data_IF_286834520919
#
_entry.id   IF_286834520919
#
_cell.length_a   1.000
_cell.length_b   1.000
_cell.length_c   1.000
_cell.angle_alpha   90.00
_cell.angle_beta   90.00
_cell.angle_gamma   90.00
#
_symmetry.space_group_name_H-M   'P 1'
#
loop_
_entity.id
_entity.type
_entity.pdbx_description
1 polymer ?
#
# COMPACT_ATOMS: atom_id res chain seq x y z
N UNK A 1 7.14 269.66 48.63
CA UNK A 1 9.06 268.40 48.59
C UNK A 1 8.38 267.17 49.19
N UNK A 2 8.26 266.91 51.02
CA UNK A 2 8.64 265.97 51.65
C UNK A 2 7.58 264.62 51.56
N UNK A 3 6.71 265.19 50.77
CA UNK A 3 5.56 264.12 51.20
C UNK A 3 5.51 262.83 49.78
N UNK A 4 5.92 263.36 48.72
CA UNK A 4 5.70 262.33 47.24
C UNK A 4 7.26 261.50 47.75
N UNK A 5 8.40 262.06 48.12
CA UNK A 5 9.20 261.20 49.18
C UNK A 5 8.85 259.67 49.75
N UNK A 6 7.59 260.37 50.50
CA UNK A 6 6.89 258.75 51.25
C UNK A 6 6.56 258.21 50.74
N UNK A 7 5.62 258.59 49.65
CA UNK A 7 5.29 257.86 48.43
C UNK A 7 5.87 256.52 47.91
N UNK A 8 6.71 257.20 47.46
CA UNK A 8 8.15 256.55 46.62
C UNK A 8 8.90 255.52 47.23
N UNK A 9 8.80 255.88 48.50
CA UNK A 9 9.62 254.77 49.46
C UNK A 9 8.25 253.30 50.08
N UNK A 10 7.04 253.91 49.74
CA UNK A 10 6.15 252.83 50.18
C UNK A 10 6.12 252.14 48.69
N UNK A 11 6.23 252.23 47.50
CA UNK A 11 5.87 251.18 46.36
C UNK A 11 7.16 250.82 46.33
N UNK A 12 8.17 251.02 46.48
CA UNK A 12 9.43 250.18 46.76
C UNK A 12 9.55 249.16 47.73
N UNK A 13 8.52 249.52 48.42
CA UNK A 13 8.52 248.24 49.80
C UNK A 13 7.58 247.16 49.46
N UNK A 14 6.19 247.86 48.51
CA UNK A 14 5.49 246.86 47.68
C UNK A 14 6.03 245.67 46.62
N UNK A 15 6.56 246.53 45.73
CA UNK A 15 7.05 246.24 44.78
C UNK A 15 8.24 245.35 45.34
N UNK A 16 9.11 245.41 46.41
CA UNK A 16 9.97 243.93 46.89
C UNK A 16 9.09 243.04 47.48
N UNK A 17 8.04 243.08 48.16
CA UNK A 17 6.97 242.32 48.68
C UNK A 17 6.92 241.63 47.44
N UNK A 18 5.66 242.14 46.74
CA UNK A 18 5.36 241.07 45.00
C UNK A 18 6.12 240.42 44.41
N UNK A 19 7.63 241.09 44.38
CA UNK A 19 8.46 240.25 44.31
C UNK A 19 8.94 239.01 44.74
N UNK A 20 8.85 239.04 46.15
CA UNK A 20 9.03 237.75 47.04
C UNK A 20 7.90 236.93 46.61
N UNK A 21 6.86 237.08 46.81
CA UNK A 21 5.81 236.52 46.35
C UNK A 21 5.55 235.64 44.86
N UNK A 22 6.04 236.31 44.02
CA UNK A 22 6.38 235.64 42.47
C UNK A 22 7.61 234.82 42.57
N UNK A 23 8.41 235.07 43.18
CA UNK A 23 9.31 234.05 42.96
C UNK A 23 8.74 233.27 44.40
N UNK A 24 8.50 232.80 45.14
CA UNK A 24 8.03 232.13 45.75
C UNK A 24 7.08 230.63 45.04
N UNK A 25 5.72 231.76 44.44
CA UNK A 25 4.88 231.25 43.54
C UNK A 25 5.46 230.52 42.52
N UNK A 26 6.89 230.82 41.41
CA UNK A 26 7.67 229.95 41.07
C UNK A 26 8.35 228.93 41.24
N UNK A 27 8.83 228.89 42.55
CA UNK A 27 9.60 227.67 43.15
C UNK A 27 8.08 226.52 43.79
N UNK A 28 7.38 227.27 44.19
CA UNK A 28 5.92 226.33 43.96
C UNK A 28 5.26 225.75 42.74
N UNK A 29 5.40 226.24 41.29
CA UNK A 29 5.31 225.92 40.53
C UNK A 29 6.29 225.06 39.67
N UNK A 30 7.81 225.16 40.11
CA UNK A 30 8.70 224.37 39.69
C UNK A 30 8.67 222.94 40.38
N UNK A 31 8.36 222.67 41.41
CA UNK A 31 8.18 221.87 42.77
C UNK A 31 6.77 221.27 42.03
N UNK A 32 5.88 221.40 41.58
CA UNK A 32 4.86 220.87 41.39
C UNK A 32 5.06 220.12 39.64
N UNK A 33 5.91 221.21 39.13
CA UNK A 33 6.10 220.56 37.35
C UNK A 33 7.18 219.06 37.89
N UNK A 34 7.65 219.25 38.35
CA UNK A 34 8.69 218.19 38.49
C UNK A 34 7.92 217.15 39.18
N UNK A 35 7.53 217.13 40.05
CA UNK A 35 6.40 216.35 41.04
C UNK A 35 5.46 215.46 39.97
N UNK A 36 4.78 216.50 38.90
CA UNK A 36 3.71 215.72 37.91
C UNK A 36 4.44 215.30 36.53
N UNK A 37 5.78 215.57 36.69
CA UNK A 37 7.10 214.72 35.71
C UNK A 37 7.11 213.28 36.43
N UNK A 38 7.78 213.34 37.94
CA UNK A 38 7.69 211.93 38.19
C UNK A 38 6.60 211.22 38.30
N UNK A 39 5.35 211.63 38.54
CA UNK A 39 4.20 210.54 38.20
C UNK A 39 3.66 210.08 36.82
N UNK A 40 4.06 210.83 35.74
CA UNK A 40 4.34 210.69 34.65
C UNK A 40 4.75 209.82 33.93
N UNK A 41 6.16 209.67 34.38
CA UNK A 41 7.28 208.49 34.41
C UNK A 41 6.77 207.31 34.98
N UNK A 42 5.91 207.34 36.44
CA UNK A 42 5.65 206.23 37.32
C UNK A 42 4.21 205.77 36.33
N UNK A 43 4.00 206.46 35.84
CA UNK A 43 2.22 205.89 34.89
C UNK A 43 2.91 205.07 33.73
N UNK A 44 3.85 205.28 33.10
CA UNK A 44 4.43 205.17 32.22
C UNK A 44 5.45 203.84 32.31
N UNK A 45 5.80 204.09 33.24
CA UNK A 45 6.74 202.48 33.69
C UNK A 45 5.43 201.12 34.00
N UNK A 46 4.38 201.71 34.50
CA UNK A 46 3.39 200.89 34.90
C UNK A 46 2.60 200.48 33.78
N UNK A 47 2.27 201.09 32.35
CA UNK A 47 2.03 200.88 31.25
C UNK A 47 2.89 199.61 30.87
N UNK A 48 4.49 199.82 31.17
CA UNK A 48 4.73 198.92 30.29
C UNK A 48 5.00 197.91 30.82
N UNK A 49 4.81 197.97 32.63
CA UNK A 49 4.79 196.68 33.30
C UNK A 49 3.07 195.96 32.93
N UNK A 50 2.14 196.73 32.42
CA UNK A 50 1.20 195.86 32.37
C UNK A 50 1.23 195.29 30.75
N UNK A 51 1.92 195.86 29.78
CA UNK A 51 2.00 195.12 28.60
C UNK A 51 2.73 194.09 28.81
N UNK A 52 3.98 193.82 29.68
CA UNK A 52 4.37 192.94 29.74
C UNK A 52 3.67 191.46 30.35
N UNK A 53 3.17 192.13 31.71
CA UNK A 53 2.26 190.96 32.27
C UNK A 53 1.26 190.56 31.06
N UNK A 54 0.25 191.44 30.09
CA UNK A 54 -0.20 190.88 29.29
C UNK A 54 0.46 190.13 28.36
N UNK A 55 1.53 190.29 27.79
CA UNK A 55 2.30 189.18 27.28
C UNK A 55 2.49 188.03 27.49
N UNK A 56 3.21 187.70 28.86
CA UNK A 56 3.49 186.93 29.69
C UNK A 56 2.23 186.07 29.81
N UNK A 57 1.10 186.57 30.03
CA UNK A 57 -0.42 186.01 29.97
C UNK A 57 -0.19 185.10 28.67
N UNK A 58 -0.56 185.87 27.40
CA UNK A 58 -0.60 185.72 26.50
C UNK A 58 0.01 184.34 26.00
N UNK A 59 1.67 184.13 26.22
CA UNK A 59 2.32 183.19 26.02
C UNK A 59 2.22 182.20 26.86
N UNK A 60 1.68 182.46 27.93
CA UNK A 60 1.26 180.96 29.37
C UNK A 60 -0.27 180.79 28.58
N UNK A 61 -1.19 181.31 28.50
CA UNK A 61 -2.38 180.72 27.65
C UNK A 61 -1.94 179.80 26.26
N UNK A 62 -1.31 180.15 25.20
CA UNK A 62 -0.54 179.31 24.60
C UNK A 62 -0.29 178.13 24.72
N UNK A 63 0.82 178.59 25.53
CA UNK A 63 1.27 176.80 26.07
C UNK A 63 1.12 176.51 26.48
N UNK A 64 -0.33 176.85 27.59
CA UNK A 64 -1.90 175.62 27.86
C UNK A 64 -2.10 175.42 27.07
N UNK A 65 -2.80 175.96 26.01
CA UNK A 65 -3.47 175.37 24.97
C UNK A 65 -3.13 174.17 24.10
N UNK A 66 -1.16 174.19 23.41
CA UNK A 66 -0.60 173.57 23.31
C UNK A 66 -0.45 171.91 24.06
N UNK A 67 -0.41 172.42 25.53
CA UNK A 67 -0.66 170.87 26.38
C UNK A 67 -1.90 170.66 26.58
N UNK A 68 -2.74 171.53 26.35
CA UNK A 68 -4.64 170.88 26.18
C UNK A 68 -4.26 170.06 25.18
N UNK A 69 -3.78 170.39 23.50
CA UNK A 69 -3.78 169.41 22.33
C UNK A 69 -2.96 168.35 22.60
N UNK A 70 -1.95 168.42 22.88
CA UNK A 70 -0.63 167.59 23.81
C UNK A 70 -1.88 166.27 24.67
N UNK A 71 -1.89 167.09 25.85
CA UNK A 71 -3.19 166.18 26.70
C UNK A 71 -4.46 165.46 26.08
N UNK A 72 -5.02 165.86 25.02
CA UNK A 72 -6.29 165.22 24.03
C UNK A 72 -5.79 164.26 23.34
N UNK A 73 -4.10 164.78 22.68
CA UNK A 73 -3.60 163.67 21.79
C UNK A 73 -3.20 162.44 22.26
N UNK A 74 -2.29 162.41 23.86
CA UNK A 74 -1.94 161.83 24.38
C UNK A 74 -2.98 160.41 24.88
N UNK A 75 -4.15 161.29 25.18
CA UNK A 75 -5.46 160.33 25.80
C UNK A 75 -5.78 159.61 25.01
N UNK A 76 -6.34 159.86 23.03
CA UNK A 76 -6.86 159.63 22.28
C UNK A 76 -5.51 158.21 21.83
N UNK A 77 -4.35 158.41 21.87
CA UNK A 77 -3.19 157.12 21.65
C UNK A 77 -3.57 156.24 22.86
N UNK A 78 -3.75 156.69 23.82
CA UNK A 78 -3.81 155.83 25.29
C UNK A 78 -5.24 155.14 25.24
N UNK A 79 -6.09 155.32 24.91
CA UNK A 79 -7.27 154.74 24.20
C UNK A 79 -6.79 153.74 23.27
N UNK A 80 -6.17 154.08 21.97
CA UNK A 80 -6.09 153.38 20.76
C UNK A 80 -5.12 152.06 21.18
N UNK A 81 -4.51 152.33 21.99
CA UNK A 81 -3.53 151.34 22.83
C UNK A 81 -4.21 149.92 23.40
N UNK A 82 -4.70 150.76 24.49
CA UNK A 82 -6.05 150.12 25.37
C UNK A 82 -6.87 149.09 24.37
N UNK A 83 -7.32 149.76 23.50
CA UNK A 83 -8.14 148.90 22.05
C UNK A 83 -7.30 147.88 21.59
N UNK A 84 -6.12 147.81 21.07
CA UNK A 84 -5.21 147.22 20.81
C UNK A 84 -5.04 146.26 21.39
N UNK A 85 -4.40 146.45 22.44
CA UNK A 85 -4.10 145.46 24.40
C UNK A 85 -5.19 144.63 24.12
N UNK A 86 -6.61 145.18 24.66
CA UNK A 86 -7.83 143.68 24.69
C UNK A 86 -7.77 143.33 23.48
N UNK A 87 -7.40 143.62 22.31
CA UNK A 87 -7.65 142.77 20.77
C UNK A 87 -6.61 141.95 20.48
N UNK A 88 -5.35 142.21 20.87
CA UNK A 88 -4.34 140.76 20.88
C UNK A 88 -4.41 140.26 22.11
N UNK A 89 -4.87 140.80 23.27
CA UNK A 89 -5.17 139.47 24.45
C UNK A 89 -6.17 138.70 23.95
N UNK A 90 -7.28 139.14 23.55
CA UNK A 90 -8.56 137.96 22.89
C UNK A 90 -7.81 137.30 21.38
N UNK A 91 -6.59 137.18 20.86
CA UNK A 91 -6.24 136.83 20.27
C UNK A 91 -5.53 135.66 20.28
N UNK A 92 -4.95 136.17 21.07
CA UNK A 92 -3.31 135.36 22.15
C UNK A 92 -4.42 133.92 22.79
N UNK A 93 -5.22 134.17 23.56
CA UNK A 93 -6.51 133.52 24.11
C UNK A 93 -7.15 132.68 23.34
N UNK A 94 -7.30 132.95 21.93
CA UNK A 94 -8.23 132.17 21.37
C UNK A 94 -6.71 131.25 20.83
N UNK A 95 -5.52 131.67 20.42
CA UNK A 95 -4.76 131.13 19.98
C UNK A 95 -4.25 129.91 21.08
N UNK A 96 -3.82 130.01 22.24
CA UNK A 96 -3.76 129.15 23.50
C UNK A 96 -4.80 127.92 23.60
N UNK A 97 -6.11 128.51 23.37
CA UNK A 97 -6.68 127.54 23.27
C UNK A 97 -7.13 126.72 22.14
N UNK A 98 -6.68 127.30 20.80
CA UNK A 98 -6.64 126.31 19.48
C UNK A 98 -5.03 125.19 19.66
N UNK A 99 -4.09 125.50 20.34
CA UNK A 99 -2.81 125.24 20.45
C UNK A 99 -2.81 123.93 21.12
N UNK A 100 -3.81 124.23 22.85
CA UNK A 100 -4.14 123.30 23.33
C UNK A 100 -4.80 122.05 22.99
N UNK A 101 -5.92 122.73 21.93
CA UNK A 101 -6.82 121.53 21.18
C UNK A 101 -5.63 120.46 20.37
N UNK A 102 -4.79 121.52 19.47
CA UNK A 102 -4.09 120.78 18.53
C UNK A 102 -2.89 119.58 19.43
N UNK A 103 -2.48 120.24 20.52
CA UNK A 103 -1.75 119.17 21.55
C UNK A 103 -2.74 117.68 21.35
N UNK A 104 -3.82 118.18 22.25
CA UNK A 104 -4.60 117.18 22.48
C UNK A 104 -5.01 116.14 21.64
N UNK A 105 -5.17 116.40 20.37
CA UNK A 105 -5.47 115.86 18.73
C UNK A 105 -3.95 115.17 18.24
N UNK A 106 -2.69 116.13 18.88
CA UNK A 106 -2.06 115.06 18.51
C UNK A 106 -0.92 114.01 19.41
N UNK A 107 -1.65 114.39 20.62
CA UNK A 107 -1.35 113.05 21.83
C UNK A 107 -2.20 112.16 21.46
N UNK A 108 -3.35 111.89 20.90
CA UNK A 108 -4.47 111.09 20.47
C UNK A 108 -4.10 110.15 19.38
N UNK A 109 -3.86 111.15 18.22
CA UNK A 109 -2.77 110.58 17.08
C UNK A 109 -2.18 109.69 17.19
N UNK A 110 -0.97 110.18 18.02
CA UNK A 110 0.01 109.24 18.38
C UNK A 110 -0.25 108.11 19.45
N UNK A 111 -1.12 107.91 20.25
CA UNK A 111 -1.69 106.67 20.79
C UNK A 111 -2.17 106.19 19.78
N UNK A 112 -2.88 106.39 18.40
CA UNK A 112 -3.59 105.53 17.73
C UNK A 112 -2.29 105.14 16.60
N UNK A 113 -1.50 105.70 16.55
CA UNK A 113 0.06 105.57 15.38
C UNK A 113 0.19 103.97 16.54
N UNK A 114 0.61 104.08 17.76
CA UNK A 114 1.13 102.97 18.29
C UNK A 114 0.77 101.79 18.82
N UNK A 115 -0.25 102.21 18.58
CA UNK A 115 -1.73 100.83 18.49
C UNK A 115 -2.07 100.21 17.30
N UNK A 116 -1.85 100.96 16.06
CA UNK A 116 -1.56 100.03 15.06
C UNK A 116 -0.50 99.84 14.69
N UNK A 117 0.40 100.45 15.39
CA UNK A 117 2.18 99.73 14.83
C UNK A 117 1.95 98.18 15.64
N UNK A 118 1.79 98.47 16.65
CA UNK A 118 1.19 96.84 17.73
C UNK A 118 0.61 95.79 17.20
N UNK A 119 -0.74 96.17 16.76
CA UNK A 119 -1.23 95.64 15.45
C UNK A 119 -0.60 94.92 15.06
N UNK A 120 -0.15 95.66 13.57
CA UNK A 120 0.75 95.30 12.48
C UNK A 120 2.16 94.42 13.17
N UNK A 121 2.75 94.77 14.20
CA UNK A 121 3.62 93.29 14.21
C UNK A 121 3.16 92.44 14.95
N UNK A 122 1.87 92.33 15.61
CA UNK A 122 1.11 90.63 15.82
C UNK A 122 0.77 90.25 14.77
N UNK A 123 0.49 90.87 13.41
CA UNK A 123 -0.42 90.36 12.18
C UNK A 123 1.05 89.34 11.28
N UNK A 124 2.34 90.76 12.05
CA UNK A 124 3.04 90.06 11.12
C UNK A 124 3.98 88.64 11.38
N UNK A 125 3.69 88.49 13.07
CA UNK A 125 3.84 86.91 13.44
C UNK A 125 3.04 86.27 13.04
N UNK A 126 1.82 87.09 13.08
CA UNK A 126 1.23 85.01 12.79
C UNK A 126 0.48 84.96 11.52
N UNK A 127 0.90 85.80 9.97
CA UNK A 127 1.45 85.47 9.49
C UNK A 127 2.48 84.41 9.02
N UNK A 128 3.45 84.29 9.47
CA UNK A 128 4.64 83.63 9.53
C UNK A 128 4.85 82.56 10.25
N UNK A 129 3.84 82.57 11.41
CA UNK A 129 3.67 81.49 11.72
C UNK A 129 2.68 80.68 11.41
N UNK A 130 1.52 81.32 10.71
CA UNK A 130 0.68 80.37 9.27
C UNK A 130 1.69 79.99 8.58
N UNK A 131 2.11 81.03 7.84
CA UNK A 131 3.28 80.04 6.68
C UNK A 131 4.17 79.07 7.05
N UNK A 132 4.72 78.94 7.80
CA UNK A 132 5.26 77.59 9.12
C UNK A 132 4.45 77.05 8.71
N UNK A 133 3.38 76.90 9.59
CA UNK A 133 2.50 75.75 9.44
C UNK A 133 1.75 75.36 8.27
N UNK A 134 1.77 76.29 7.26
CA UNK A 134 1.48 75.77 5.59
C UNK A 134 2.45 74.93 5.30
N UNK A 135 3.62 75.22 4.94
CA UNK A 135 4.87 74.29 4.58
C UNK A 135 5.11 73.35 5.59
N UNK A 136 4.99 72.91 6.24
CA UNK A 136 5.37 71.69 7.29
C UNK A 136 3.72 70.86 6.89
N UNK A 137 2.39 71.58 6.25
CA UNK A 137 1.38 70.36 5.86
C UNK A 137 1.61 70.17 4.57
N UNK A 138 2.25 70.98 3.79
CA UNK A 138 2.62 70.75 2.33
C UNK A 138 3.56 69.38 2.61
N UNK A 139 4.44 69.93 3.30
CA UNK A 139 5.92 68.58 3.46
C UNK A 139 5.10 67.31 4.08
N UNK A 140 4.09 67.29 4.71
CA UNK A 140 3.39 66.26 4.94
C UNK A 140 2.77 65.09 3.83
N UNK A 141 2.14 66.05 3.27
CA UNK A 141 1.36 65.67 1.91
C UNK A 141 1.69 65.31 0.71
N UNK A 142 3.18 65.71 0.48
CA UNK A 142 4.60 65.14 -0.10
C UNK A 142 4.83 63.95 0.05
N UNK A 143 5.00 63.64 1.46
CA UNK A 143 5.62 62.27 2.15
C UNK A 143 4.04 61.34 2.17
N UNK A 144 2.97 61.82 2.24
CA UNK A 144 1.69 60.89 2.14
C UNK A 144 1.78 60.54 0.90
N UNK A 145 1.91 61.37 -0.28
CA UNK A 145 1.70 60.90 -1.74
C UNK A 145 2.62 60.07 -2.49
N UNK A 146 4.15 60.11 -1.63
CA UNK A 146 5.20 59.32 -1.83
C UNK A 146 4.94 57.90 -1.75
N UNK A 147 4.22 57.80 -0.36
CA UNK A 147 4.25 56.53 0.85
C UNK A 147 2.95 55.55 -0.02
N UNK A 148 1.97 56.42 -1.07
CA UNK A 148 1.08 55.87 -1.64
C UNK A 148 1.60 55.62 -2.64
N UNK A 149 2.20 56.06 -3.58
CA UNK A 149 2.64 55.52 -4.68
C UNK A 149 3.67 54.42 -4.41
N UNK A 150 4.47 54.52 -3.54
CA UNK A 150 5.35 52.92 -3.37
C UNK A 150 4.07 52.13 -2.31
N UNK A 151 2.97 51.87 -2.14
CA UNK A 151 2.05 51.21 -1.54
C UNK A 151 1.59 50.55 -3.00
N UNK A 152 0.67 51.39 -3.65
CA UNK A 152 0.73 50.91 -4.96
C UNK A 152 1.50 50.25 -6.03
N UNK A 153 2.81 50.74 -6.09
CA UNK A 153 3.83 49.70 -7.01
C UNK A 153 3.95 48.40 -5.80
N UNK A 154 3.79 48.69 -4.41
CA UNK A 154 3.71 46.75 -3.79
C UNK A 154 2.85 46.46 -4.21
N UNK A 155 1.51 47.17 -4.37
CA UNK A 155 0.20 46.00 -4.71
C UNK A 155 0.03 45.85 -5.78
N UNK A 156 0.97 46.23 -6.63
CA UNK A 156 0.97 45.90 -8.19
C UNK A 156 1.90 44.65 -8.09
N UNK A 157 3.10 44.53 -7.40
CA UNK A 157 3.55 43.23 -7.86
C UNK A 157 3.24 42.10 -6.91
N UNK A 158 1.99 42.49 -5.65
CA UNK A 158 1.64 41.51 -5.27
C UNK A 158 0.28 40.45 -6.05
N UNK A 159 0.05 41.80 -6.65
CA UNK A 159 -1.15 41.27 -7.65
C UNK A 159 -0.68 40.19 -8.91
N UNK A 160 0.83 40.99 -9.47
CA UNK A 160 1.80 39.85 -10.25
C UNK A 160 1.89 38.73 -9.84
N UNK A 161 2.14 38.61 -8.28
CA UNK A 161 2.41 37.49 -7.73
C UNK A 161 1.35 36.28 -7.30
N UNK A 162 -0.12 36.83 -7.07
CA UNK A 162 -1.20 36.00 -6.87
C UNK A 162 -1.83 35.51 -8.55
N UNK A 163 -1.51 36.32 -9.32
CA UNK A 163 -1.98 35.42 -10.72
C UNK A 163 -1.26 34.63 -11.09
N UNK A 164 0.53 34.54 -10.58
CA UNK A 164 1.44 33.44 -11.54
C UNK A 164 1.06 32.22 -10.36
N UNK A 165 0.50 32.55 -8.94
CA UNK A 165 0.60 31.43 -7.82
C UNK A 165 -1.03 30.45 -8.41
N UNK A 166 -1.86 31.30 -9.39
CA UNK A 166 -3.23 31.23 -9.10
C UNK A 166 -3.06 30.10 -10.65
N UNK A 167 -2.04 30.29 -12.12
CA UNK A 167 -2.00 29.62 -13.05
C UNK A 167 -0.87 28.71 -12.39
N UNK A 168 -0.22 28.53 -11.55
CA UNK A 168 0.85 27.42 -11.32
C UNK A 168 -0.34 26.50 -10.51
N UNK A 169 -1.52 26.71 -9.62
CA UNK A 169 -2.43 25.95 -9.03
C UNK A 169 -3.09 25.39 -10.11
N UNK A 170 -3.75 26.43 -10.74
CA UNK A 170 -4.90 25.61 -11.84
C UNK A 170 -3.85 24.30 -12.82
N UNK A 171 -2.64 24.58 -13.05
CA UNK A 171 -1.91 23.82 -14.03
C UNK A 171 -1.67 22.32 -12.86
N UNK A 172 -1.42 22.51 -11.82
CA UNK A 172 -1.15 21.08 -10.70
C UNK A 172 -2.57 20.62 -10.17
N UNK A 173 -3.90 21.35 -10.26
CA UNK A 173 -5.03 20.15 -10.42
C UNK A 173 -4.96 19.72 -11.97
N UNK A 174 -4.97 20.02 -12.59
CA UNK A 174 -5.04 19.32 -14.29
C UNK A 174 -3.99 18.17 -14.04
N UNK A 175 -2.62 18.47 -14.35
CA UNK A 175 -1.66 17.49 -13.44
C UNK A 175 -1.77 16.45 -12.85
N UNK A 176 -2.95 16.61 -11.32
CA UNK A 176 -3.26 15.62 -10.55
C UNK A 176 -4.59 14.95 -11.13
N UNK A 177 -5.70 15.97 -11.85
CA UNK A 177 -6.40 15.02 -12.24
C UNK A 177 -6.58 13.95 -13.07
N UNK A 178 -4.73 14.27 -14.39
CA UNK A 178 -4.35 13.06 -14.87
C UNK A 178 -4.02 11.98 -14.45
N UNK A 179 -3.28 12.42 -13.38
CA UNK A 179 -2.65 11.29 -12.61
C UNK A 179 -3.68 10.33 -11.88
N UNK A 180 -4.53 10.80 -11.32
CA UNK A 180 -5.60 9.83 -10.93
C UNK A 180 -6.63 9.04 -12.05
N UNK A 181 -6.59 9.78 -12.70
CA UNK A 181 -7.16 9.09 -13.88
C UNK A 181 -6.40 7.66 -14.64
N UNK A 182 -5.02 8.27 -14.54
CA UNK A 182 -4.15 6.89 -14.97
C UNK A 182 -3.90 5.57 -14.00
N UNK A 183 -3.71 6.31 -12.60
CA UNK A 183 -4.12 5.53 -11.71
C UNK A 183 -5.48 4.56 -11.53
N UNK A 184 -6.51 4.89 -11.55
CA UNK A 184 -7.29 4.47 -11.67
C UNK A 184 -7.57 3.74 -12.93
N UNK A 185 -7.42 3.82 -14.26
CA UNK A 185 -6.78 2.89 -15.62
C UNK A 185 -5.72 2.02 -15.15
N UNK A 186 -4.65 1.68 -14.52
CA UNK A 186 -3.76 1.06 -13.65
C UNK A 186 -4.76 0.19 -13.02
N UNK A 187 -5.52 0.42 -12.11
CA UNK A 187 -6.51 -0.11 -11.05
C UNK A 187 -7.26 -1.55 -11.73
N UNK A 188 -7.52 -0.81 -12.85
CA UNK A 188 -8.64 -1.58 -13.72
C UNK A 188 -7.82 -2.74 -14.46
N UNK A 189 -6.81 -2.28 -15.32
CA UNK A 189 -6.35 -3.42 -15.65
C UNK A 189 -5.68 -4.55 -14.98
N UNK A 190 -5.31 -4.06 -13.92
CA UNK A 190 -4.36 -4.95 -12.67
C UNK A 190 -5.82 -6.07 -12.27
N UNK A 191 -6.77 -5.62 -11.89
CA UNK A 191 -8.10 -6.30 -11.53
C UNK A 191 -8.44 -6.96 -12.56
N UNK A 192 -8.45 -6.66 -13.65
CA UNK A 192 -9.02 -7.59 -15.29
C UNK A 192 -7.49 -8.71 -14.74
N UNK A 193 -6.27 -8.18 -14.65
CA UNK A 193 -5.05 -9.33 -14.79
C UNK A 193 -5.50 -10.56 -13.84
N UNK A 194 -5.20 -9.62 -12.55
CA UNK A 194 -5.82 -10.85 -11.77
C UNK A 194 -6.66 -11.78 -11.99
N UNK A 195 -8.07 -10.79 -12.55
CA UNK A 195 -9.33 -11.70 -12.78
C UNK A 195 -9.02 -13.08 -14.05
N UNK A 196 -8.29 -12.78 -14.93
CA UNK A 196 -7.80 -13.35 -16.04
C UNK A 196 -6.90 -14.73 -15.44
N UNK A 197 -5.94 -14.50 -14.55
CA UNK A 197 -4.74 -15.26 -14.10
C UNK A 197 -5.65 -16.13 -13.18
N UNK A 198 -6.69 -15.77 -11.62
CA UNK A 198 -7.42 -16.76 -11.28
C UNK A 198 -8.84 -17.30 -12.33
N UNK A 199 -8.87 -17.56 -13.32
CA UNK A 199 -9.45 -18.30 -14.50
C UNK A 199 -8.75 -19.12 -14.99
N UNK A 200 -7.29 -18.74 -15.55
CA UNK A 200 -6.01 -20.24 -15.51
C UNK A 200 -5.99 -20.61 -14.73
N UNK A 201 -5.92 -20.60 -13.87
CA UNK A 201 -5.57 -21.17 -12.37
C UNK A 201 -6.89 -22.53 -12.15
N UNK A 202 -7.85 -21.87 -12.07
CA UNK A 202 -8.97 -23.08 -11.95
C UNK A 202 -9.23 -23.63 -13.17
N UNK A 203 -8.81 -23.41 -14.42
CA UNK A 203 -8.62 -24.70 -15.11
C UNK A 203 -7.37 -25.09 -15.25
N UNK A 204 -6.32 -25.00 -15.00
CA UNK A 204 -5.21 -25.64 -14.86
C UNK A 204 -5.38 -26.93 -13.28
N UNK A 205 -6.22 -26.38 -12.41
CA UNK A 205 -6.94 -27.44 -11.34
C UNK A 205 -7.38 -28.26 -11.98
N UNK A 206 -8.73 -27.82 -12.37
CA UNK A 206 -9.78 -28.93 -13.11
C UNK A 206 -8.98 -30.29 -14.30
N UNK A 207 -7.83 -29.13 -14.84
CA UNK A 207 -7.21 -30.29 -15.53
C UNK A 207 -6.11 -31.39 -14.56
N UNK A 208 -5.58 -30.81 -13.97
CA UNK A 208 -4.75 -31.79 -13.03
C UNK A 208 -5.53 -32.98 -12.49
N UNK A 209 -6.65 -32.29 -11.54
CA UNK A 209 -7.88 -33.45 -11.13
C UNK A 209 -8.24 -34.50 -12.61
N UNK A 210 -8.17 -34.24 -13.38
CA UNK A 210 -8.97 -35.11 -14.08
C UNK A 210 -7.95 -35.83 -14.81
N UNK A 211 -6.84 -35.42 -14.66
CA UNK A 211 -5.49 -36.31 -15.37
C UNK A 211 -4.98 -37.17 -13.70
N UNK A 212 -5.40 -36.73 -12.74
CA UNK A 212 -5.08 -37.88 -11.44
C UNK A 212 -6.09 -38.69 -11.96
N UNK A 213 -7.57 -38.24 -11.97
CA UNK A 213 -8.49 -39.66 -12.07
C UNK A 213 -8.15 -40.52 -12.90
N UNK A 214 -7.93 -40.35 -14.41
CA UNK A 214 -7.13 -40.87 -15.41
C UNK A 214 -6.32 -41.73 -15.36
N UNK A 215 -5.19 -41.32 -14.48
CA UNK A 215 -4.03 -41.71 -13.99
C UNK A 215 -4.21 -43.04 -12.74
N UNK A 216 -5.25 -42.86 -12.21
CA UNK A 216 -5.92 -43.45 -11.01
C UNK A 216 -6.52 -44.99 -11.66
N UNK A 217 -7.60 -44.45 -12.59
CA UNK A 217 -8.06 -45.29 -13.99
C UNK A 217 -7.26 -46.45 -14.10
N UNK A 218 -6.30 -46.00 -14.81
CA UNK A 218 -5.12 -46.87 -15.93
C UNK A 218 -4.24 -47.48 -14.56
N UNK A 219 -3.82 -46.99 -13.41
CA UNK A 219 -3.23 -48.09 -12.25
C UNK A 219 -4.27 -48.98 -11.93
N UNK A 220 -5.45 -48.90 -12.04
CA UNK A 220 -6.45 -50.15 -11.39
C UNK A 220 -6.66 -51.11 -12.67
N UNK A 221 -6.51 -50.96 -13.92
CA UNK A 221 -6.93 -51.53 -15.10
C UNK A 221 -5.63 -52.49 -15.18
N UNK A 222 -4.47 -51.74 -14.60
CA UNK A 222 -2.75 -52.52 -14.63
C UNK A 222 -2.74 -53.58 -14.15
N UNK A 223 -3.16 -53.11 -12.96
CA UNK A 223 -3.64 -54.10 -11.80
C UNK A 223 -4.31 -55.40 -11.88
N UNK A 224 -5.17 -55.10 -12.55
CA UNK A 224 -6.76 -55.97 -13.12
C UNK A 224 -5.92 -56.94 -14.22
N UNK A 225 -5.34 -56.17 -15.12
CA UNK A 225 -4.64 -56.83 -16.37
C UNK A 225 -3.00 -57.81 -15.60
N UNK A 226 -2.13 -57.60 -14.63
CA UNK A 226 -1.26 -58.08 -14.50
C UNK A 226 -2.02 -59.55 -13.56
N UNK A 227 -2.85 -59.14 -12.65
CA UNK A 227 -3.83 -60.52 -12.21
C UNK A 227 -4.26 -61.23 -13.29
N UNK A 228 -4.86 -61.07 -14.34
CA UNK A 228 -5.32 -62.16 -15.24
C UNK A 228 -3.93 -62.72 -15.82
N UNK A 229 -2.56 -62.06 -16.06
CA UNK A 229 -1.47 -62.74 -16.28
C UNK A 229 -1.25 -63.90 -15.56
N UNK A 230 -1.06 -63.57 -14.19
CA UNK A 230 -0.69 -64.24 -13.13
C UNK A 230 -1.94 -65.38 -13.17
N UNK A 231 -2.78 -65.37 -13.08
CA UNK A 231 -4.00 -66.50 -13.43
C UNK A 231 -3.65 -67.20 -14.47
N UNK A 232 -3.62 -66.56 -15.76
CA UNK A 232 -3.41 -67.37 -17.51
C UNK A 232 -1.98 -68.13 -17.06
N UNK A 233 -0.80 -67.74 -16.41
CA UNK A 233 0.65 -68.15 -16.30
C UNK A 233 0.14 -69.43 -15.04
N UNK A 234 -0.49 -69.57 -14.54
CA UNK A 234 -0.88 -70.31 -13.59
C UNK A 234 -1.47 -71.29 -14.05
N UNK A 235 -2.77 -71.14 -14.95
CA UNK A 235 -3.77 -72.34 -16.06
C UNK A 235 -2.49 -73.16 -17.13
N UNK A 236 -1.47 -72.38 -17.52
CA UNK A 236 -0.68 -72.47 -18.71
C UNK A 236 -0.01 -73.84 -17.54
N UNK A 237 0.67 -73.30 -16.78
CA UNK A 237 1.57 -74.01 -15.81
C UNK A 237 0.68 -75.20 -15.52
N UNK A 238 -0.39 -75.80 -15.12
CA UNK A 238 -1.20 -76.68 -14.98
C UNK A 238 -1.80 -77.09 -16.24
N UNK A 239 -1.75 -76.77 -17.56
CA UNK A 239 -2.01 -77.49 -18.85
C UNK A 239 -1.06 -78.11 -19.14
N UNK A 240 0.64 -77.52 -18.94
CA UNK A 240 1.65 -78.11 -19.06
C UNK A 240 2.29 -79.40 -17.75
N UNK A 241 1.79 -79.01 -17.10
CA UNK A 241 1.93 -80.57 -16.37
C UNK A 241 0.77 -81.75 -17.09
N UNK A 242 -0.52 -81.32 -17.05
CA UNK A 242 -1.63 -82.12 -17.65
C UNK A 242 -1.25 -82.64 -18.83
N UNK A 243 -0.03 -82.10 -19.85
CA UNK A 243 0.38 -82.54 -21.21
C UNK A 243 1.42 -83.16 -21.00
N UNK A 244 2.45 -82.97 -19.99
CA UNK A 244 3.59 -83.91 -19.81
C UNK A 244 2.99 -85.18 -19.01
N UNK A 245 1.97 -85.47 -18.13
CA UNK A 245 1.92 -86.76 -17.45
C UNK A 245 0.62 -87.53 -18.38
N UNK A 246 0.00 -86.74 -19.53
CA UNK A 246 -0.54 -87.73 -20.65
C UNK A 246 0.84 -88.09 -22.03
N UNK A 247 1.58 -87.43 -21.97
CA UNK A 247 3.19 -87.87 -22.06
C UNK A 247 3.60 -89.49 -21.90
N UNK A 248 3.72 -89.07 -20.55
CA UNK A 248 4.03 -90.33 -20.19
C UNK A 248 3.02 -91.76 -20.08
N UNK A 249 1.58 -91.45 -20.10
CA UNK A 249 0.71 -92.37 -20.03
C UNK A 249 0.51 -92.64 -21.74
N UNK A 250 0.91 -91.99 -22.57
CA UNK A 250 1.16 -92.52 -24.39
C UNK A 250 2.48 -93.04 -23.78
N UNK A 251 3.29 -92.89 -23.69
CA UNK A 251 4.31 -93.65 -23.59
C UNK A 251 4.31 -94.94 -22.92
N UNK A 252 4.20 -94.87 -21.62
CA UNK A 252 3.42 -96.50 -21.53
C UNK A 252 2.65 -97.66 -21.93
N UNK A 253 1.53 -96.74 -22.13
CA UNK A 253 0.44 -97.40 -23.43
C UNK A 253 0.86 -97.60 -25.00
N UNK A 254 2.50 -97.14 -25.28
CA UNK A 254 3.07 -97.96 -26.58
C UNK A 254 3.93 -98.89 -26.05
N UNK A 255 4.40 -98.70 -24.46
CA UNK A 255 5.29 -99.71 -24.09
C UNK A 255 4.53 -100.99 -23.66
N UNK A 256 3.39 -101.03 -23.17
CA UNK A 256 1.84 -101.90 -23.69
C UNK A 256 2.11 -102.78 -24.75
N UNK A 257 2.02 -102.01 -25.89
CA UNK A 257 1.21 -102.08 -27.07
C UNK A 257 2.52 -102.77 -27.46
N UNK A 258 3.74 -102.15 -27.60
CA UNK A 258 5.03 -103.16 -28.40
C UNK A 258 5.49 -104.54 -27.23
N UNK A 259 5.25 -104.84 -26.12
CA UNK A 259 5.18 -106.00 -25.00
C UNK A 259 3.95 -106.48 -25.82
N UNK A 260 2.86 -106.52 -26.36
CA UNK A 260 1.29 -107.22 -26.66
C UNK A 260 2.15 -107.35 -28.18
N UNK A 261 2.54 -107.17 -28.82
CA UNK A 261 2.96 -107.37 -30.12
C UNK A 261 4.23 -108.22 -30.27
N UNK A 262 5.34 -108.31 -29.22
CA UNK A 262 6.44 -109.24 -28.78
C UNK A 262 5.27 -110.34 -28.81
N UNK A 263 4.52 -110.64 -27.67
CA UNK A 263 4.23 -111.35 -27.03
C UNK A 263 3.21 -112.33 -28.15
N UNK A 264 2.59 -111.54 -29.24
CA UNK A 264 1.81 -112.08 -30.30
C UNK A 264 2.34 -112.85 -31.51
N UNK A 265 3.94 -112.17 -31.87
CA UNK A 265 4.39 -112.72 -32.53
C UNK A 265 4.87 -114.21 -31.85
N UNK A 266 5.67 -114.19 -30.32
CA UNK A 266 5.66 -115.12 -29.71
C UNK A 266 4.61 -116.54 -30.50
N UNK A 267 2.96 -116.00 -29.94
CA UNK A 267 2.22 -116.81 -30.30
C UNK A 267 1.92 -116.97 -31.88
N UNK A 268 2.52 -116.56 -32.79
CA UNK A 268 2.00 -116.74 -34.16
C UNK A 268 3.31 -117.92 -34.04
N UNK A 269 4.51 -117.64 -33.67
CA UNK A 269 5.45 -118.36 -33.85
C UNK A 269 5.20 -119.83 -33.00
N UNK A 270 4.67 -120.29 -32.18
CA UNK A 270 3.71 -121.15 -30.99
C UNK A 270 2.69 -121.71 -32.04
N UNK A 271 2.39 -121.04 -32.55
CA UNK A 271 0.81 -121.69 -33.20
C UNK A 271 1.59 -122.28 -35.26
N UNK A 272 2.98 -121.87 -35.15
CA UNK A 272 3.16 -122.31 -36.65
C UNK A 272 3.72 -123.54 -36.19
N UNK A 273 4.87 -123.77 -34.70
CA UNK A 273 5.33 -125.31 -34.40
C UNK A 273 4.44 -126.03 -34.50
N UNK A 274 3.10 -126.00 -33.66
CA UNK A 274 2.03 -126.52 -33.36
C UNK A 274 1.42 -127.21 -34.59
N UNK A 275 1.30 -126.28 -35.75
CA UNK A 275 1.03 -126.42 -37.43
C UNK A 275 1.76 -127.34 -37.87
N UNK A 276 2.79 -126.89 -38.12
CA UNK A 276 4.05 -128.10 -38.51
C UNK A 276 4.00 -129.63 -37.32
N UNK A 277 4.00 -129.53 -36.61
CA UNK A 277 3.35 -130.95 -35.35
C UNK A 277 2.24 -131.83 -35.83
N UNK A 278 0.89 -131.06 -36.34
CA UNK A 278 -0.16 -131.59 -36.67
C UNK A 278 0.00 -131.88 -37.93
N UNK A 279 1.17 -131.74 -39.07
CA UNK A 279 1.25 -131.74 -40.35
C UNK A 279 1.94 -132.76 -40.45
N UNK A 280 2.74 -133.22 -39.49
CA UNK A 280 3.97 -134.54 -39.11
C UNK A 280 3.02 -135.82 -38.59
N UNK A 281 1.49 -135.16 -37.80
CA UNK A 281 0.91 -136.37 -36.87
C UNK A 281 0.30 -136.30 -38.50
N UNK A 282 -0.44 -135.54 -38.76
CA UNK A 282 -1.34 -136.18 -40.14
C UNK A 282 -0.80 -136.92 -41.00
N UNK A 283 1.06 -136.67 -41.34
CA UNK A 283 1.55 -137.85 -42.23
C UNK A 283 1.66 -139.06 -42.07
N UNK A 284 2.03 -139.14 -40.57
CA UNK A 284 2.05 -140.66 -39.64
C UNK A 284 0.73 -141.54 -39.78
N UNK A 285 -0.33 -140.25 -39.67
CA UNK A 285 -1.38 -141.34 -40.11
C UNK A 285 -1.83 -141.91 -41.24
N UNK A 286 -1.24 -141.31 -42.03
CA UNK A 286 -1.43 -141.63 -43.42
C UNK A 286 -0.51 -142.55 -43.95
N UNK A 287 0.51 -142.93 -43.51
CA UNK A 287 1.28 -144.16 -43.06
C UNK A 287 0.99 -144.78 -42.46
N UNK A 288 -0.09 -144.83 -41.79
CA UNK A 288 -0.44 -145.85 -41.18
C UNK A 288 -1.52 -146.54 -41.71
N UNK A 289 -2.51 -145.20 -42.40
CA UNK A 289 -4.18 -145.96 -43.23
C UNK A 289 -3.18 -146.70 -44.31
N UNK A 290 -2.12 -146.58 -44.76
CA UNK A 290 -1.30 -147.16 -45.85
C UNK A 290 -0.73 -148.41 -45.75
N UNK A 291 -0.50 -148.43 -44.54
CA UNK A 291 -0.14 -150.03 -43.63
C UNK A 291 -1.06 -150.90 -43.57
N UNK A 292 -2.42 -150.35 -42.80
CA UNK A 292 -3.88 -151.14 -42.96
C UNK A 292 -4.47 -151.49 -43.80
N UNK A 293 -3.74 -150.25 -45.42
CA UNK A 293 -4.52 -151.17 -46.63
C UNK A 293 -3.38 -152.53 -47.18
N UNK A 294 -2.16 -152.26 -46.65
CA UNK A 294 -1.64 -153.55 -47.09
C UNK A 294 -2.26 -154.44 -46.38
N UNK A 295 -2.29 -154.36 -45.08
CA UNK A 295 -2.69 -155.37 -44.19
C UNK A 295 -3.94 -156.19 -44.88
N UNK A 296 -5.58 -154.87 -45.10
CA UNK A 296 -6.29 -155.69 -45.96
C UNK A 296 -6.26 -156.11 -46.84
N UNK A 297 -4.77 -156.06 -48.24
CA UNK A 297 -5.43 -156.82 -49.07
C UNK A 297 -4.47 -158.09 -48.77
N UNK A 298 -3.31 -158.13 -47.94
CA UNK A 298 -2.75 -159.21 -47.62
C UNK A 298 -3.75 -160.16 -47.16
N UNK A 299 -4.88 -159.74 -45.95
CA UNK A 299 -6.06 -160.30 -45.27
C UNK A 299 -6.77 -161.17 -47.12
N UNK A 300 -7.23 -160.15 -47.27
CA UNK A 300 -7.91 -160.50 -48.86
C UNK A 300 -7.28 -161.66 -49.34
N UNK A 301 -6.14 -161.33 -50.13
CA UNK A 301 -5.08 -162.82 -50.64
C UNK A 301 -5.33 -163.88 -50.21
N UNK A 302 -5.33 -163.80 -48.41
CA UNK A 302 -5.52 -164.93 -47.73
C UNK A 302 -6.84 -165.64 -47.68
N UNK A 303 -7.28 -164.69 -47.84
CA UNK A 303 -9.18 -165.08 -47.53
C UNK A 303 -9.46 -165.99 -48.93
N UNK A 304 -8.92 -165.37 -50.02
CA UNK A 304 -8.77 -165.91 -51.20
C UNK A 304 -8.10 -167.50 -51.54
N UNK A 305 -7.08 -167.25 -51.08
CA UNK A 305 -6.59 -168.81 -50.32
C UNK A 305 -7.05 -169.70 -49.72
N UNK A 306 -7.59 -169.42 -48.70
CA UNK A 306 -8.69 -169.89 -47.79
C UNK A 306 -9.84 -170.23 -48.95
N UNK A 307 -10.37 -169.40 -49.61
CA UNK A 307 -11.82 -170.17 -49.75
C UNK A 307 -11.38 -171.28 -51.45
N UNK A 308 -10.13 -171.01 -51.87
CA UNK A 308 -9.40 -171.99 -52.92
C UNK A 308 -9.33 -173.57 -52.13
N UNK A 309 -9.00 -173.23 -51.10
CA UNK A 309 -8.63 -174.50 -50.39
C UNK A 309 -9.72 -175.25 -49.45
N UNK A 310 -10.41 -174.27 -49.17
CA UNK A 310 -12.13 -174.81 -48.92
C UNK A 310 -12.90 -175.53 -50.04
N UNK A 311 -12.67 -175.09 -51.16
CA UNK A 311 -12.92 -175.39 -52.68
C UNK A 311 -12.63 -176.66 -52.90
N UNK A 312 -11.61 -176.69 -52.42
CA UNK A 312 -10.64 -178.38 -52.97
C UNK A 312 -10.91 -178.57 -51.80
N UNK A 313 -11.24 -178.89 -50.97
CA UNK A 313 -11.85 -179.10 -49.77
C UNK A 313 -13.10 -179.81 -49.95
N UNK A 314 -14.06 -179.11 -50.05
CA UNK A 314 -15.62 -179.50 -50.71
C UNK A 314 -15.71 -180.43 -51.70
N UNK A 315 -14.58 -180.13 -52.84
CA UNK A 315 -14.74 -181.51 -54.16
C UNK A 315 -14.34 -182.51 -53.27
N UNK A 316 -13.20 -182.68 -52.54
CA UNK A 316 -12.54 -184.10 -51.50
C UNK A 316 -13.69 -184.57 -50.75
N UNK A 317 -14.35 -183.63 -50.09
CA UNK A 317 -15.74 -184.05 -49.25
C UNK A 317 -16.54 -184.86 -50.33
N UNK A 318 -17.25 -183.97 -51.10
CA UNK A 318 -18.35 -184.32 -52.25
C UNK A 318 -17.27 -185.95 -52.93
N UNK A 319 -16.15 -186.02 -53.25
CA UNK A 319 -15.60 -187.27 -53.66
C UNK A 319 -15.82 -188.59 -52.43
N UNK A 320 -15.31 -188.17 -51.34
CA UNK A 320 -15.26 -188.64 -50.39
C UNK A 320 -16.93 -189.00 -49.97
N UNK A 321 -18.28 -188.58 -50.16
CA UNK A 321 -19.25 -188.92 -49.39
C UNK A 321 -19.56 -189.68 -51.00
N UNK A 322 -19.44 -189.90 -52.21
CA UNK A 322 -19.59 -190.64 -53.26
C UNK A 322 -19.10 -191.97 -52.86
N UNK A 323 -17.91 -191.84 -52.28
CA UNK A 323 -17.15 -193.54 -52.00
C UNK A 323 -17.98 -193.78 -50.63
N UNK A 324 -18.06 -193.21 -49.32
CA UNK A 324 -18.48 -193.41 -48.19
C UNK A 324 -19.95 -193.77 -48.47
N UNK A 325 -21.03 -193.59 -49.42
CA UNK A 325 -22.50 -194.06 -49.75
C UNK A 325 -22.09 -195.77 -50.48
N UNK A 326 -21.05 -195.59 -50.71
CA UNK A 326 -20.82 -197.42 -51.15
C UNK A 326 -20.28 -198.10 -50.13
N UNK A 327 -19.06 -197.80 -49.40
CA UNK A 327 -18.42 -198.42 -48.35
C UNK A 327 -18.93 -198.33 -46.33
N UNK A 328 -19.87 -198.55 -46.55
CA UNK A 328 -20.88 -198.37 -44.86
C UNK A 328 -20.71 -200.27 -44.50
N UNK A 329 -19.30 -200.44 -43.77
CA UNK A 329 -19.22 -201.24 -42.73
C UNK A 329 -18.29 -200.17 -41.78
N UNK A 330 -18.43 -200.21 -40.32
CA UNK A 330 -18.17 -199.94 -39.20
C UNK A 330 -17.70 -198.38 -38.96
N UNK A 331 -18.53 -197.63 -38.35
CA UNK A 331 -18.03 -197.18 -37.10
C UNK A 331 -16.66 -195.84 -37.18
N UNK A 332 -16.69 -195.10 -35.90
CA UNK A 332 -17.13 -193.41 -35.54
C UNK A 332 -16.09 -192.42 -35.39
N UNK A 333 -15.84 -191.75 -34.26
CA UNK A 333 -15.09 -190.33 -33.92
C UNK A 333 -13.98 -190.05 -32.52
N UNK A 334 -13.69 -188.87 -31.78
CA UNK A 334 -14.19 -187.79 -31.65
C UNK A 334 -12.95 -186.72 -31.35
N UNK A 335 -13.48 -185.44 -31.66
CA UNK A 335 -12.41 -184.36 -30.49
C UNK A 335 -11.13 -183.32 -30.91
N UNK A 336 -10.14 -182.86 -30.29
CA UNK A 336 -10.87 -182.04 -29.13
C UNK A 336 -9.56 -180.49 -29.45
N UNK A 337 -9.93 -179.54 -28.35
CA UNK A 337 -9.17 -178.47 -27.25
C UNK A 337 -8.60 -177.40 -27.75
N UNK A 338 -8.79 -176.13 -27.34
CA UNK A 338 -7.46 -175.00 -25.81
C UNK A 338 -6.70 -174.38 -27.13
N UNK A 339 -5.87 -173.32 -26.48
CA UNK A 339 -5.60 -172.69 -25.00
C UNK A 339 -5.62 -171.06 -25.11
N UNK A 340 -4.53 -169.98 -24.27
CA UNK A 340 -4.01 -168.71 -23.86
C UNK A 340 -2.79 -168.53 -23.75
N UNK A 341 -2.35 -167.66 -22.78
CA UNK A 341 -2.98 -166.18 -21.99
C UNK A 341 -1.87 -165.51 -22.32
N UNK A 342 -1.19 -164.38 -21.20
CA UNK A 342 -1.19 -164.15 -20.36
C UNK A 342 -0.94 -162.19 -19.76
N UNK A 343 -1.13 -161.43 -19.07
CA UNK A 343 -1.03 -160.20 -17.99
C UNK A 343 -0.13 -159.03 -18.72
N UNK A 344 -0.03 -158.01 -17.95
CA UNK A 344 1.11 -157.84 -16.32
C UNK A 344 1.15 -156.01 -15.84
N UNK A 345 1.60 -156.10 -14.89
CA UNK A 345 2.29 -154.83 -13.88
C UNK A 345 1.70 -153.68 -13.52
N UNK A 346 2.58 -152.81 -12.69
CA UNK A 346 1.62 -151.41 -12.13
C UNK A 346 2.49 -150.35 -11.37
N UNK A 347 1.98 -149.11 -10.49
CA UNK A 347 2.86 -148.13 -9.75
C UNK A 347 3.39 -147.10 -9.95
N UNK A 348 4.02 -146.14 -9.64
CA UNK A 348 4.46 -145.22 -7.99
C UNK A 348 3.84 -144.04 -8.08
N UNK A 349 4.66 -143.35 -6.51
CA UNK A 349 4.34 -143.43 -5.35
C UNK A 349 4.58 -141.65 -4.70
N UNK A 350 4.22 -141.29 -3.41
CA UNK A 350 5.18 -141.05 -2.37
C UNK A 350 5.42 -139.13 -2.81
N UNK A 351 5.78 -138.00 -1.96
CA UNK A 351 6.00 -137.96 -0.47
C UNK A 351 6.33 -136.47 0.28
N UNK A 352 6.06 -136.72 1.54
CA UNK A 352 6.46 -135.44 2.30
C UNK A 352 7.91 -134.80 2.79
N UNK A 353 8.61 -134.28 4.10
CA UNK A 353 8.44 -133.36 4.96
C UNK A 353 8.65 -131.76 4.90
N UNK A 354 8.05 -130.89 5.53
CA UNK A 354 8.42 -130.23 6.72
C UNK A 354 9.40 -129.39 7.46
N UNK A 355 9.44 -128.21 7.52
CA UNK A 355 9.61 -127.25 8.73
C UNK A 355 11.03 -126.89 9.56
N UNK A 356 10.81 -125.67 9.77
CA UNK A 356 11.42 -125.02 11.09
C UNK A 356 10.97 -123.39 11.07
N UNK A 357 10.80 -122.90 12.12
CA UNK A 357 10.50 -121.20 11.86
C UNK A 357 11.66 -120.80 12.53
N UNK A 358 11.68 -119.91 12.19
CA UNK A 358 12.57 -118.43 13.05
C UNK A 358 11.44 -117.46 13.07
N UNK A 359 11.70 -116.77 14.58
CA UNK A 359 10.87 -115.42 14.97
C UNK A 359 10.86 -114.47 13.73
N UNK A 360 9.72 -114.33 13.38
CA UNK A 360 9.49 -113.20 12.14
C UNK A 360 10.27 -111.33 12.43
N UNK A 361 10.87 -110.84 11.80
CA UNK A 361 10.95 -109.72 11.99
C UNK A 361 9.72 -108.35 12.26
N UNK A 362 8.60 -109.16 11.95
CA UNK A 362 7.49 -108.28 12.31
C UNK A 362 7.10 -109.09 13.29
N UNK A 363 7.17 -110.02 13.79
CA UNK A 363 6.80 -110.23 15.67
C UNK A 363 7.88 -109.62 16.10
N UNK A 364 9.50 -108.96 16.17
CA UNK A 364 10.12 -108.00 16.83
C UNK A 364 9.88 -106.91 16.74
N UNK A 365 9.54 -106.00 15.65
CA UNK A 365 8.39 -105.10 15.49
C UNK A 365 7.06 -104.88 16.46
N UNK A 366 6.23 -105.73 16.22
CA UNK A 366 5.15 -105.35 17.30
C UNK A 366 5.24 -105.61 18.83
N UNK A 367 6.65 -106.18 19.51
CA UNK A 367 6.70 -106.27 20.71
C UNK A 367 7.30 -105.02 21.52
N UNK A 368 8.37 -104.23 20.45
CA UNK A 368 8.99 -103.08 20.44
C UNK A 368 7.78 -101.84 20.73
N UNK A 369 6.94 -102.12 19.34
CA UNK A 369 5.85 -100.85 19.48
C UNK A 369 5.11 -100.86 20.70
N UNK A 370 4.97 -101.99 21.47
CA UNK A 370 4.14 -102.21 22.15
C UNK A 370 4.54 -101.74 23.48
N UNK A 371 6.08 -101.26 24.01
CA UNK A 371 7.02 -100.98 24.86
C UNK A 371 7.37 -99.66 24.71
N UNK A 372 6.78 -99.15 23.58
CA UNK A 372 7.77 -97.73 23.14
C UNK A 372 5.87 -97.08 23.63
N UNK A 373 4.92 -97.75 23.24
CA UNK A 373 3.52 -96.96 24.02
C UNK A 373 3.48 -97.49 25.55
N UNK A 374 4.04 -98.53 26.02
CA UNK A 374 3.92 -98.27 27.44
C UNK A 374 5.08 -96.79 28.57
N UNK A 375 5.86 -96.94 27.64
CA UNK A 375 6.63 -95.80 28.11
C UNK A 375 6.50 -94.24 27.80
N UNK A 376 5.29 -93.88 26.49
CA UNK A 376 5.01 -92.94 26.52
C UNK A 376 3.78 -92.99 27.50
N UNK A 377 2.94 -93.67 27.48
CA UNK A 377 1.70 -93.46 28.98
C UNK A 377 2.65 -93.74 30.32
N UNK A 378 3.77 -94.09 30.64
CA UNK A 378 4.36 -93.29 31.80
C UNK A 378 5.10 -92.30 32.07
N UNK A 379 4.98 -91.26 30.67
CA UNK A 379 5.50 -90.10 30.31
C UNK A 379 7.00 -89.85 29.91
N UNK A 380 7.81 -91.34 29.99
CA UNK A 380 9.23 -91.67 29.57
C UNK A 380 9.63 -91.37 28.28
N UNK A 381 9.38 -90.21 27.74
CA UNK A 381 9.38 -90.13 26.48
C UNK A 381 11.33 -90.21 25.87
N UNK A 382 12.22 -89.99 26.29
CA UNK A 382 13.51 -90.53 25.64
C UNK A 382 14.00 -91.72 26.18
N UNK A 383 12.56 -92.57 26.79
CA UNK A 383 12.87 -94.19 26.68
C UNK A 383 11.84 -94.74 25.43
N UNK A 384 10.40 -94.16 25.70
CA UNK A 384 9.48 -94.37 24.32
C UNK A 384 10.52 -94.35 22.87
N UNK A 385 10.93 -92.75 22.95
CA UNK A 385 12.05 -92.99 21.23
C UNK A 385 13.02 -93.69 21.27
N UNK A 386 13.47 -94.74 22.05
CA UNK A 386 14.60 -95.47 21.94
C UNK A 386 13.94 -96.53 21.21
N UNK A 387 13.08 -96.94 21.72
CA UNK A 387 12.41 -98.59 21.23
C UNK A 387 11.97 -98.15 19.86
N UNK A 388 11.43 -96.95 19.92
CA UNK A 388 10.82 -96.67 18.47
C UNK A 388 11.72 -96.56 17.03
N UNK A 389 13.37 -96.35 17.68
CA UNK A 389 14.42 -95.97 16.62
C UNK A 389 14.82 -97.56 16.25
N UNK A 390 14.36 -98.29 17.32
CA UNK A 390 14.73 -100.03 17.22
C UNK A 390 14.00 -100.49 16.05
N UNK A 391 12.84 -100.35 16.57
CA UNK A 391 11.47 -100.56 15.28
C UNK A 391 12.26 -100.00 13.57
N UNK A 392 12.60 -99.20 13.80
CA UNK A 392 12.91 -98.09 12.19
C UNK A 392 14.34 -98.90 11.63
N UNK A 393 14.99 -99.71 12.77
CA UNK A 393 16.06 -100.49 12.45
C UNK A 393 15.76 -102.27 12.07
N UNK A 394 14.98 -102.37 12.50
CA UNK A 394 13.71 -103.34 11.72
C UNK A 394 13.22 -104.02 10.69
N UNK A 395 12.14 -102.69 10.70
CA UNK A 395 11.13 -102.00 9.56
C UNK A 395 11.15 -100.57 9.45
N UNK A 396 12.19 -99.87 8.24
CA UNK A 396 12.23 -98.54 8.30
C UNK A 396 11.11 -97.91 7.92
N UNK A 397 10.48 -98.74 6.88
CA UNK A 397 8.75 -98.12 6.43
C UNK A 397 7.93 -98.33 7.54
N UNK A 398 7.97 -98.44 8.13
CA UNK A 398 6.92 -98.61 9.51
C UNK A 398 6.19 -97.64 10.30
N UNK A 399 5.30 -96.93 9.70
CA UNK A 399 4.35 -95.64 9.55
C UNK A 399 4.09 -95.62 10.90
N UNK A 400 3.54 -96.64 11.83
CA UNK A 400 3.17 -96.37 13.07
C UNK A 400 4.92 -95.90 14.22
N UNK A 401 5.76 -96.44 13.88
CA UNK A 401 6.57 -96.21 14.39
C UNK A 401 7.10 -94.67 14.22
N UNK A 402 6.87 -94.50 12.97
CA UNK A 402 7.72 -93.28 12.43
C UNK A 402 6.70 -91.90 12.60
N UNK A 403 5.71 -92.21 12.68
CA UNK A 403 4.30 -90.86 13.34
C UNK A 403 4.76 -90.97 14.76
N UNK A 404 4.78 -92.29 15.57
CA UNK A 404 4.77 -92.17 17.12
C UNK A 404 6.19 -91.35 17.53
N UNK A 405 7.18 -91.46 16.40
CA UNK A 405 8.35 -91.01 16.77
C UNK A 405 8.28 -89.41 16.41
N UNK A 406 7.94 -89.15 15.46
CA UNK A 406 7.63 -87.59 15.64
C UNK A 406 6.96 -86.91 16.35
N UNK A 407 5.85 -87.59 16.52
CA UNK A 407 5.32 -86.94 18.01
C UNK A 407 5.84 -86.90 19.23
N UNK A 408 6.59 -87.98 19.61
CA UNK A 408 7.14 -88.14 20.94
C UNK A 408 8.59 -86.83 21.01
N UNK A 409 9.00 -86.75 19.85
CA UNK A 409 10.27 -85.85 19.29
C UNK A 409 9.95 -84.73 19.50
N UNK A 410 8.75 -84.22 19.16
CA UNK A 410 8.13 -82.65 19.52
C UNK A 410 7.35 -82.85 20.65
N UNK A 411 6.78 -83.38 21.69
CA UNK A 411 6.47 -83.72 23.19
C UNK A 411 8.45 -83.34 23.43
N UNK A 412 9.22 -83.64 23.56
CA UNK A 412 10.55 -83.68 23.75
C UNK A 412 11.29 -82.22 23.66
N UNK A 413 10.47 -82.01 22.71
CA UNK A 413 10.81 -80.26 22.25
C UNK A 413 10.23 -79.33 22.81
N UNK A 414 9.08 -79.91 23.46
CA UNK A 414 8.17 -78.86 24.05
C UNK A 414 8.46 -78.60 25.98
N UNK A 415 8.79 -80.25 26.14
CA UNK A 415 9.48 -80.15 27.63
C UNK A 415 11.31 -80.09 27.75
N UNK A 416 11.34 -79.22 26.93
CA UNK A 416 13.08 -78.66 27.06
C UNK A 416 12.84 -76.98 27.36
#
# INVERSE_FOLDING_TARGET
INDYTSQIDSLKKDISALKKELDAARQTNTSIQNSLGSSRTNIEELNRKNVLLNNELAEKNESLEELRQKTASLESGSKSLSAQLEKESSAFSKSEAEKKSLTEKLANTQRTVNELSGKNTSLTKDIKDKERLSAGTMAKLDNQAKEFEDMKSRFSKAQDELDKITEELSRKTKEYTALDKDLSDARHNMDKQKSDYESVLNQLRNKNEAIAAELGKAKEENKSLSHAIDNLNQTLKNRDKALADLGKKVQNLNGEVKSKDIGLKDRIAELAKLKDEQGRDKAAVKEKDALIQKLNNSVKDLSSKIEKINLVKSILEDDVARFKNELKQKAPPPQVSEQKPPMAVVSQEQALPARKEKLTDYEMVHIRLSKADEFINRGEYESARKELQEVLKIDFENREALDLLMRVDNILNILK
#
